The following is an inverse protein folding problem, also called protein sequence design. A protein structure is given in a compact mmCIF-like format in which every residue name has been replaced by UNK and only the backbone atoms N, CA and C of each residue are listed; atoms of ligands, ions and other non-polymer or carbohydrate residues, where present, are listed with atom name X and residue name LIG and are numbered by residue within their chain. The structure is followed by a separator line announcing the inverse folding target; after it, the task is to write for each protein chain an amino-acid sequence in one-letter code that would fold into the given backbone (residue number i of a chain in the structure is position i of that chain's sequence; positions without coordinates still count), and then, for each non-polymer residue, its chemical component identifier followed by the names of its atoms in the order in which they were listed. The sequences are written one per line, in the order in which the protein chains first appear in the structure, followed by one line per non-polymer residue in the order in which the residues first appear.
data_IF_238814449218
#
_entry.id   IF_238814449218
#
_cell.length_a   1.000
_cell.length_b   1.000
_cell.length_c   1.000
_cell.angle_alpha   90.00
_cell.angle_beta   90.00
_cell.angle_gamma   90.00
#
_symmetry.space_group_name_H-M   'P 1'
#
loop_
_entity.id
_entity.type
_entity.pdbx_description
1 polymer ?
2 non-polymer ?
3 non-polymer ?
4 non-polymer ?
#
# COMPACT_ATOMS: atom_id res chain seq x y z
N UNK A 32 0.34 -18.53 25.05
CA UNK A 32 1.75 -18.74 24.60
C UNK A 32 2.18 -17.64 23.63
N UNK A 33 1.62 -17.68 22.42
CA UNK A 33 1.96 -16.70 21.40
C UNK A 33 1.03 -15.50 21.50
N UNK A 34 1.62 -14.30 21.41
CA UNK A 34 0.85 -13.08 21.50
C UNK A 34 0.19 -12.75 20.16
N UNK A 35 -0.99 -12.17 20.24
CA UNK A 35 -1.78 -11.80 19.06
C UNK A 35 -1.55 -10.34 18.73
N UNK A 36 -1.26 -10.06 17.47
CA UNK A 36 -1.10 -8.70 16.96
C UNK A 36 -2.09 -8.47 15.83
N UNK A 37 -2.41 -7.20 15.61
CA UNK A 37 -3.24 -6.79 14.48
C UNK A 37 -2.50 -5.78 13.64
N UNK A 38 -2.70 -5.85 12.33
CA UNK A 38 -2.21 -4.84 11.40
C UNK A 38 -3.44 -4.17 10.80
N UNK A 39 -3.72 -2.95 11.24
CA UNK A 39 -4.92 -2.23 10.85
C UNK A 39 -4.55 -1.03 9.99
N UNK A 40 -5.49 -0.61 9.18
CA UNK A 40 -5.32 0.51 8.29
C UNK A 40 -6.31 0.46 7.16
N UNK A 41 -6.45 1.59 6.48
CA UNK A 41 -7.36 1.65 5.35
C UNK A 41 -6.81 0.82 4.19
N UNK A 42 -7.70 0.50 3.25
CA UNK A 42 -7.29 -0.28 2.10
C UNK A 42 -6.20 0.41 1.31
N UNK A 43 -5.31 -0.39 0.72
CA UNK A 43 -4.19 0.04 -0.09
C UNK A 43 -3.05 0.57 0.79
N UNK A 44 -3.26 0.68 2.10
CA UNK A 44 -2.25 1.28 2.97
C UNK A 44 -0.91 0.55 2.93
N UNK A 45 -0.91 -0.77 2.85
CA UNK A 45 0.30 -1.55 2.79
C UNK A 45 0.50 -2.61 3.86
N UNK A 46 -0.59 -3.11 4.45
CA UNK A 46 -0.45 -4.11 5.52
C UNK A 46 0.14 -5.41 4.99
N UNK A 47 -0.42 -5.92 3.88
CA UNK A 47 0.06 -7.20 3.35
C UNK A 47 1.52 -7.11 2.93
N UNK A 48 1.96 -5.95 2.47
CA UNK A 48 3.37 -5.79 2.15
C UNK A 48 4.23 -5.95 3.40
N UNK A 49 3.79 -5.38 4.52
CA UNK A 49 4.52 -5.56 5.77
C UNK A 49 4.49 -7.02 6.21
N UNK A 50 3.38 -7.72 5.99
CA UNK A 50 3.34 -9.14 6.31
C UNK A 50 4.37 -9.90 5.48
N UNK A 51 4.45 -9.59 4.19
CA UNK A 51 5.44 -10.24 3.33
C UNK A 51 6.85 -9.95 3.84
N UNK A 52 7.13 -8.70 4.20
CA UNK A 52 8.46 -8.35 4.68
C UNK A 52 8.79 -9.12 5.96
N UNK A 53 7.83 -9.19 6.89
CA UNK A 53 8.07 -9.92 8.13
C UNK A 53 8.33 -11.39 7.86
N UNK A 54 7.57 -11.99 6.94
CA UNK A 54 7.82 -13.37 6.57
C UNK A 54 9.22 -13.54 5.99
N UNK A 55 9.63 -12.60 5.13
CA UNK A 55 10.92 -12.72 4.46
C UNK A 55 12.04 -12.63 5.48
N UNK A 56 11.96 -11.70 6.43
CA UNK A 56 13.04 -11.51 7.38
C UNK A 56 13.01 -12.60 8.46
N UNK A 57 11.92 -12.66 9.24
CA UNK A 57 11.81 -13.58 10.36
C UNK A 57 10.97 -14.81 10.02
N UNK A 58 10.97 -15.22 8.76
CA UNK A 58 10.22 -16.39 8.35
C UNK A 58 10.92 -17.20 7.29
N UNK A 59 10.16 -17.65 6.30
CA UNK A 59 10.69 -18.44 5.20
C UNK A 59 10.66 -17.61 3.92
N UNK A 60 11.82 -17.48 3.27
CA UNK A 60 11.88 -16.77 2.02
C UNK A 60 11.07 -17.46 0.95
N UNK A 61 10.61 -16.68 -0.02
CA UNK A 61 9.77 -17.22 -1.08
C UNK A 61 10.59 -18.09 -2.03
N UNK A 62 9.98 -19.17 -2.49
CA UNK A 62 10.68 -20.18 -3.28
C UNK A 62 10.50 -19.91 -4.78
N UNK A 63 11.11 -20.77 -5.60
CA UNK A 63 11.01 -20.61 -7.04
C UNK A 63 9.56 -20.77 -7.52
N UNK A 64 8.84 -21.73 -6.95
CA UNK A 64 7.43 -21.90 -7.31
C UNK A 64 6.63 -20.65 -6.93
N UNK A 65 6.97 -20.04 -5.79
CA UNK A 65 6.31 -18.81 -5.40
C UNK A 65 6.47 -17.74 -6.47
N UNK A 66 7.70 -17.54 -6.93
CA UNK A 66 7.95 -16.52 -7.96
C UNK A 66 7.28 -16.89 -9.27
N UNK A 67 7.27 -18.18 -9.62
CA UNK A 67 6.58 -18.61 -10.83
C UNK A 67 5.10 -18.25 -10.76
N UNK A 68 4.47 -18.48 -9.61
CA UNK A 68 3.09 -18.06 -9.45
C UNK A 68 2.93 -16.55 -9.51
N UNK A 69 3.84 -15.83 -8.85
CA UNK A 69 3.77 -14.37 -8.82
C UNK A 69 3.99 -13.75 -10.18
N UNK A 70 4.58 -14.48 -11.13
CA UNK A 70 4.72 -13.94 -12.47
C UNK A 70 3.36 -13.61 -13.06
N UNK A 71 2.41 -14.53 -12.94
CA UNK A 71 1.06 -14.27 -13.44
C UNK A 71 0.42 -13.10 -12.70
N UNK A 72 0.65 -13.02 -11.38
CA UNK A 72 0.12 -11.91 -10.59
C UNK A 72 0.62 -10.58 -11.13
N UNK A 73 1.93 -10.50 -11.39
CA UNK A 73 2.50 -9.28 -11.96
C UNK A 73 1.88 -9.01 -13.31
N UNK A 74 1.62 -10.06 -14.09
CA UNK A 74 1.05 -9.86 -15.42
C UNK A 74 -0.34 -9.25 -15.34
N UNK A 75 -1.20 -9.80 -14.49
CA UNK A 75 -2.53 -9.19 -14.37
C UNK A 75 -2.48 -7.82 -13.70
N UNK A 76 -1.50 -7.56 -12.82
CA UNK A 76 -1.37 -6.21 -12.29
C UNK A 76 -1.05 -5.22 -13.39
N UNK A 77 -0.12 -5.58 -14.28
CA UNK A 77 0.22 -4.69 -15.39
C UNK A 77 -0.98 -4.51 -16.31
N UNK A 78 -1.70 -5.59 -16.60
CA UNK A 78 -2.89 -5.47 -17.45
C UNK A 78 -3.93 -4.58 -16.81
N UNK A 79 -4.16 -4.73 -15.50
CA UNK A 79 -5.13 -3.91 -14.81
C UNK A 79 -4.73 -2.45 -14.83
N UNK A 80 -3.44 -2.16 -14.62
CA UNK A 80 -2.98 -0.78 -14.68
C UNK A 80 -3.20 -0.20 -16.07
N UNK A 81 -2.86 -0.97 -17.11
CA UNK A 81 -3.03 -0.46 -18.46
C UNK A 81 -4.49 -0.16 -18.75
N UNK A 82 -5.38 -1.10 -18.39
CA UNK A 82 -6.80 -0.89 -18.64
C UNK A 82 -7.32 0.30 -17.87
N UNK A 83 -6.91 0.44 -16.60
CA UNK A 83 -7.38 1.54 -15.78
C UNK A 83 -6.94 2.88 -16.36
N UNK A 84 -5.70 2.98 -16.81
CA UNK A 84 -5.24 4.26 -17.34
C UNK A 84 -5.85 4.56 -18.69
N UNK A 85 -6.11 3.55 -19.53
CA UNK A 85 -6.84 3.81 -20.76
C UNK A 85 -8.25 4.31 -20.45
N UNK A 86 -8.93 3.67 -19.50
CA UNK A 86 -10.28 4.11 -19.14
C UNK A 86 -10.25 5.52 -18.59
N UNK A 87 -9.22 5.86 -17.81
CA UNK A 87 -9.09 7.22 -17.31
C UNK A 87 -8.89 8.21 -18.45
N UNK A 88 -8.06 7.84 -19.44
CA UNK A 88 -7.88 8.70 -20.60
C UNK A 88 -9.20 8.92 -21.33
N UNK A 89 -9.99 7.86 -21.49
CA UNK A 89 -11.28 7.99 -22.18
C UNK A 89 -12.23 8.89 -21.41
N UNK A 90 -12.36 8.65 -20.10
CA UNK A 90 -13.27 9.46 -19.30
C UNK A 90 -12.85 10.92 -19.28
N UNK A 91 -11.54 11.16 -19.16
CA UNK A 91 -11.01 12.52 -19.20
C UNK A 91 -10.87 13.05 -20.62
N UNK A 92 -11.09 12.20 -21.62
CA UNK A 92 -11.09 12.62 -23.03
C UNK A 92 -9.78 13.29 -23.42
N UNK A 93 -8.67 12.74 -22.93
CA UNK A 93 -7.35 13.25 -23.27
C UNK A 93 -6.94 12.68 -24.62
N UNK A 94 -6.60 13.51 -25.61
CA UNK A 94 -6.22 12.96 -26.92
C UNK A 94 -4.91 12.21 -26.86
N UNK A 95 -4.77 11.26 -27.80
CA UNK A 95 -3.57 10.45 -27.91
C UNK A 95 -2.63 11.04 -28.96
N UNK A 96 -1.34 10.75 -28.80
CA UNK A 96 -0.34 11.23 -29.74
C UNK A 96 -0.14 10.24 -30.89
N UNK A 97 -0.20 8.95 -30.61
CA UNK A 97 0.04 7.92 -31.61
C UNK A 97 -1.29 7.36 -32.11
N UNK A 98 -1.57 7.58 -33.40
CA UNK A 98 -2.81 7.07 -33.98
C UNK A 98 -2.81 5.55 -34.03
N UNK A 99 -1.68 4.94 -34.41
CA UNK A 99 -1.64 3.48 -34.50
C UNK A 99 -1.91 2.82 -33.17
N UNK A 100 -1.30 3.32 -32.09
CA UNK A 100 -1.53 2.74 -30.78
C UNK A 100 -3.00 2.75 -30.40
N UNK A 101 -3.78 3.67 -30.96
CA UNK A 101 -5.22 3.66 -30.71
C UNK A 101 -5.80 2.28 -30.99
N UNK A 102 -5.45 1.67 -32.11
CA UNK A 102 -5.89 0.30 -32.36
C UNK A 102 -5.49 -0.60 -31.20
N UNK A 103 -4.21 -0.58 -30.82
CA UNK A 103 -3.78 -1.33 -29.66
C UNK A 103 -4.62 -0.97 -28.44
N UNK A 104 -4.89 0.33 -28.25
CA UNK A 104 -5.73 0.74 -27.13
C UNK A 104 -7.06 0.00 -27.16
N UNK A 105 -7.70 -0.07 -28.33
CA UNK A 105 -8.93 -0.85 -28.44
C UNK A 105 -8.68 -2.29 -28.03
N UNK A 106 -7.61 -2.89 -28.55
CA UNK A 106 -7.25 -4.23 -28.13
C UNK A 106 -7.09 -4.31 -26.62
N UNK A 107 -6.51 -3.27 -26.02
CA UNK A 107 -6.35 -3.25 -24.57
C UNK A 107 -7.71 -3.34 -23.89
N UNK A 108 -8.69 -2.58 -24.41
CA UNK A 108 -10.03 -2.65 -23.86
C UNK A 108 -10.60 -4.06 -23.97
N UNK A 109 -10.18 -4.82 -24.98
CA UNK A 109 -10.71 -6.15 -25.18
C UNK A 109 -10.08 -7.20 -24.27
N UNK A 110 -8.92 -6.91 -23.68
CA UNK A 110 -8.24 -7.87 -22.84
C UNK A 110 -9.01 -8.04 -21.53
N UNK A 111 -9.26 -9.28 -21.14
CA UNK A 111 -9.98 -9.60 -19.91
C UNK A 111 -9.11 -10.53 -19.08
N UNK A 112 -8.92 -10.17 -17.81
CA UNK A 112 -8.01 -10.92 -16.93
C UNK A 112 -8.69 -12.07 -16.23
N UNK A 113 -9.97 -12.32 -16.49
CA UNK A 113 -10.63 -13.49 -15.91
C UNK A 113 -10.13 -14.78 -16.55
N UNK A 114 -10.07 -14.81 -17.88
CA UNK A 114 -9.43 -15.91 -18.59
C UNK A 114 -8.01 -15.50 -18.95
N UNK A 115 -7.21 -15.30 -17.91
CA UNK A 115 -5.86 -14.73 -18.08
C UNK A 115 -4.86 -15.85 -18.30
N UNK A 116 -3.74 -15.48 -18.93
CA UNK A 116 -2.62 -16.38 -19.14
C UNK A 116 -1.34 -15.53 -19.11
N UNK A 117 -0.25 -16.12 -19.59
CA UNK A 117 1.01 -15.40 -19.65
C UNK A 117 0.95 -14.31 -20.72
N UNK A 118 1.82 -13.32 -20.58
CA UNK A 118 1.87 -12.23 -21.54
C UNK A 118 2.26 -12.76 -22.92
N UNK A 119 1.65 -12.21 -23.96
CA UNK A 119 1.88 -12.63 -25.33
C UNK A 119 2.59 -11.53 -26.10
N UNK A 120 3.24 -11.95 -27.19
CA UNK A 120 3.99 -11.01 -28.04
C UNK A 120 3.15 -9.84 -28.53
N UNK A 121 1.94 -10.03 -29.04
CA UNK A 121 1.18 -8.87 -29.55
C UNK A 121 0.86 -7.83 -28.50
N UNK A 122 0.93 -8.18 -27.22
CA UNK A 122 0.59 -7.24 -26.17
C UNK A 122 1.78 -6.45 -25.63
N UNK A 123 2.98 -7.05 -25.65
CA UNK A 123 4.14 -6.35 -25.08
C UNK A 123 4.46 -5.10 -25.88
N UNK A 124 4.44 -5.21 -27.21
CA UNK A 124 4.75 -4.05 -28.04
C UNK A 124 3.70 -2.96 -27.86
N UNK A 125 2.43 -3.34 -27.79
CA UNK A 125 1.37 -2.35 -27.58
C UNK A 125 1.53 -1.66 -26.24
N UNK A 126 1.84 -2.42 -25.18
CA UNK A 126 2.03 -1.82 -23.86
C UNK A 126 3.21 -0.86 -23.88
N UNK A 127 4.31 -1.26 -24.53
CA UNK A 127 5.48 -0.40 -24.60
C UNK A 127 5.16 0.88 -25.35
N UNK A 128 4.46 0.78 -26.48
CA UNK A 128 4.10 1.97 -27.22
C UNK A 128 3.20 2.88 -26.41
N UNK A 129 2.22 2.31 -25.71
CA UNK A 129 1.32 3.12 -24.89
C UNK A 129 2.11 3.84 -23.80
N UNK A 130 2.93 3.10 -23.05
CA UNK A 130 3.68 3.71 -21.96
C UNK A 130 4.61 4.81 -22.48
N UNK A 131 5.23 4.57 -23.64
CA UNK A 131 6.08 5.59 -24.25
C UNK A 131 5.28 6.75 -24.80
N UNK A 132 3.96 6.65 -24.87
CA UNK A 132 3.14 7.72 -25.41
C UNK A 132 3.11 8.89 -24.44
N UNK A 133 3.54 10.09 -24.84
CA UNK A 133 3.53 11.22 -23.89
C UNK A 133 2.14 11.56 -23.36
N UNK A 134 1.09 11.39 -24.15
CA UNK A 134 -0.24 11.75 -23.68
C UNK A 134 -0.68 10.92 -22.50
N UNK A 135 -0.51 9.60 -22.59
CA UNK A 135 -0.89 8.74 -21.48
C UNK A 135 0.07 8.93 -20.32
N UNK A 136 1.32 9.31 -20.61
CA UNK A 136 2.25 9.65 -19.53
C UNK A 136 1.74 10.85 -18.74
N UNK A 137 1.26 11.88 -19.42
CA UNK A 137 0.67 13.02 -18.74
C UNK A 137 -0.58 12.61 -17.98
N UNK A 138 -1.41 11.75 -18.58
CA UNK A 138 -2.58 11.26 -17.88
C UNK A 138 -2.20 10.57 -16.57
N UNK A 139 -1.18 9.72 -16.61
CA UNK A 139 -0.71 9.05 -15.40
C UNK A 139 -0.15 10.05 -14.39
N UNK A 140 0.60 11.04 -14.86
CA UNK A 140 1.06 12.09 -13.97
C UNK A 140 -0.12 12.79 -13.30
N UNK A 141 -1.26 12.83 -13.98
CA UNK A 141 -2.51 13.29 -13.41
C UNK A 141 -3.30 12.16 -12.74
N UNK A 142 -2.61 11.15 -12.23
CA UNK A 142 -3.27 9.95 -11.70
C UNK A 142 -4.17 10.25 -10.51
N UNK A 143 -4.03 11.42 -9.89
CA UNK A 143 -4.82 11.73 -8.71
C UNK A 143 -6.31 11.67 -8.98
N UNK A 144 -6.72 11.79 -10.24
CA UNK A 144 -8.14 11.81 -10.58
C UNK A 144 -8.77 10.43 -10.65
N UNK A 145 -7.99 9.36 -10.52
CA UNK A 145 -8.54 8.01 -10.62
C UNK A 145 -7.66 7.05 -9.83
N UNK A 146 -8.23 5.89 -9.52
CA UNK A 146 -7.49 4.87 -8.79
C UNK A 146 -6.38 4.29 -9.64
N UNK A 147 -5.27 3.93 -9.01
CA UNK A 147 -4.14 3.35 -9.70
C UNK A 147 -3.19 2.75 -8.69
N UNK A 148 -2.58 1.62 -9.06
CA UNK A 148 -1.60 0.97 -8.21
C UNK A 148 -0.31 1.79 -8.18
N UNK A 149 0.28 1.89 -6.99
CA UNK A 149 1.53 2.63 -6.85
C UNK A 149 2.71 1.92 -7.48
N UNK A 150 2.55 0.67 -7.88
CA UNK A 150 3.62 -0.10 -8.50
C UNK A 150 3.67 0.08 -10.01
N UNK A 151 2.81 0.93 -10.57
CA UNK A 151 2.76 1.08 -12.02
C UNK A 151 4.09 1.56 -12.57
N UNK A 152 4.69 2.56 -11.94
CA UNK A 152 5.95 3.10 -12.45
C UNK A 152 7.05 2.06 -12.41
N UNK A 153 7.12 1.27 -11.35
CA UNK A 153 8.15 0.26 -11.21
C UNK A 153 8.06 -0.77 -12.35
N UNK A 154 6.85 -1.28 -12.60
CA UNK A 154 6.67 -2.25 -13.67
C UNK A 154 6.93 -1.63 -15.04
N UNK A 155 6.49 -0.38 -15.24
CA UNK A 155 6.76 0.27 -16.52
C UNK A 155 8.26 0.40 -16.76
N UNK A 156 9.02 0.77 -15.73
CA UNK A 156 10.47 0.80 -15.85
C UNK A 156 11.03 -0.59 -16.15
N UNK A 157 10.50 -1.62 -15.48
CA UNK A 157 10.96 -2.97 -15.74
C UNK A 157 10.76 -3.36 -17.20
N UNK A 158 9.55 -3.11 -17.72
CA UNK A 158 9.27 -3.30 -19.13
C UNK A 158 9.63 -4.69 -19.62
N UNK A 159 10.60 -4.79 -20.53
CA UNK A 159 10.85 -6.06 -21.22
C UNK A 159 11.22 -7.17 -20.24
N UNK A 160 12.06 -6.87 -19.26
CA UNK A 160 12.51 -7.90 -18.32
C UNK A 160 11.33 -8.60 -17.68
N UNK A 161 10.38 -7.83 -17.15
CA UNK A 161 9.18 -8.43 -16.57
C UNK A 161 8.36 -9.13 -17.64
N UNK A 162 8.19 -8.48 -18.80
CA UNK A 162 7.42 -9.07 -19.88
C UNK A 162 8.20 -10.13 -20.66
N UNK A 163 9.50 -10.25 -20.42
CA UNK A 163 10.29 -11.26 -21.12
C UNK A 163 9.79 -12.66 -20.72
N UNK A 164 9.77 -13.61 -21.66
CA UNK A 164 9.31 -14.96 -21.29
C UNK A 164 10.11 -15.57 -20.15
N UNK A 165 11.41 -15.31 -20.10
CA UNK A 165 12.25 -15.80 -19.01
C UNK A 165 12.09 -14.88 -17.80
N UNK A 166 10.91 -14.97 -17.19
CA UNK A 166 10.54 -14.13 -16.06
C UNK A 166 11.00 -14.80 -14.77
N UNK A 167 11.92 -14.15 -14.06
CA UNK A 167 12.43 -14.61 -12.77
C UNK A 167 12.35 -13.45 -11.80
N UNK A 168 11.15 -13.09 -11.36
CA UNK A 168 11.01 -11.91 -10.51
C UNK A 168 11.84 -12.01 -9.24
N UNK A 169 12.44 -10.89 -8.85
CA UNK A 169 13.22 -10.83 -7.63
C UNK A 169 12.30 -10.53 -6.44
N UNK A 170 12.89 -10.47 -5.24
CA UNK A 170 12.10 -10.19 -4.05
C UNK A 170 11.36 -8.88 -4.19
N UNK A 171 11.99 -7.88 -4.82
CA UNK A 171 11.32 -6.59 -5.00
C UNK A 171 10.06 -6.75 -5.83
N UNK A 172 10.14 -7.50 -6.93
CA UNK A 172 8.96 -7.68 -7.78
C UNK A 172 7.83 -8.34 -7.01
N UNK A 173 8.15 -9.38 -6.22
CA UNK A 173 7.12 -10.05 -5.44
C UNK A 173 6.51 -9.09 -4.42
N UNK A 174 7.36 -8.29 -3.75
CA UNK A 174 6.86 -7.35 -2.76
C UNK A 174 5.97 -6.30 -3.42
N UNK A 175 6.35 -5.84 -4.61
CA UNK A 175 5.64 -4.76 -5.29
C UNK A 175 4.48 -5.25 -6.14
N UNK A 176 3.89 -6.39 -5.80
CA UNK A 176 2.70 -6.92 -6.47
C UNK A 176 1.51 -6.67 -5.57
N UNK A 177 0.40 -6.22 -6.16
CA UNK A 177 -0.80 -5.87 -5.41
C UNK A 177 -1.84 -6.98 -5.59
N UNK A 178 -2.33 -7.51 -4.47
CA UNK A 178 -3.38 -8.51 -4.47
C UNK A 178 -4.36 -8.15 -3.34
N UNK A 179 -5.55 -7.63 -3.64
CA UNK A 179 -6.46 -7.21 -2.56
C UNK A 179 -6.77 -8.34 -1.60
N UNK A 180 -6.37 -8.19 -0.34
CA UNK A 180 -6.72 -9.15 0.68
C UNK A 180 -8.16 -8.95 1.13
N UNK A 181 -8.74 -10.00 1.71
CA UNK A 181 -10.08 -9.93 2.24
C UNK A 181 -10.24 -11.03 3.28
N UNK A 182 -10.97 -10.72 4.34
CA UNK A 182 -11.13 -11.65 5.43
C UNK A 182 -9.93 -11.68 6.36
N UNK A 183 -10.16 -12.21 7.55
CA UNK A 183 -9.11 -12.27 8.57
C UNK A 183 -8.16 -13.39 8.21
N UNK A 184 -6.86 -13.09 8.19
CA UNK A 184 -5.82 -14.07 7.87
C UNK A 184 -4.80 -14.00 9.01
N UNK A 185 -4.86 -14.97 9.91
CA UNK A 185 -3.85 -15.07 10.94
C UNK A 185 -2.56 -15.63 10.35
N UNK A 186 -1.45 -14.96 10.63
CA UNK A 186 -0.13 -15.39 10.17
C UNK A 186 0.70 -15.72 11.40
N UNK A 187 0.74 -16.99 11.79
CA UNK A 187 1.62 -17.39 12.90
C UNK A 187 3.07 -17.10 12.57
N UNK A 188 3.82 -16.69 13.59
CA UNK A 188 5.24 -16.41 13.45
C UNK A 188 5.82 -16.23 14.84
N UNK A 189 7.15 -16.22 14.91
CA UNK A 189 7.83 -16.08 16.18
C UNK A 189 9.11 -15.28 15.99
N UNK A 190 9.51 -14.59 17.05
CA UNK A 190 10.78 -13.87 17.06
C UNK A 190 11.91 -14.84 17.36
N UNK A 191 13.10 -14.31 17.63
CA UNK A 191 14.23 -15.18 17.96
C UNK A 191 13.99 -15.94 19.27
N UNK A 192 13.19 -15.39 20.18
CA UNK A 192 12.96 -16.02 21.48
C UNK A 192 11.49 -16.03 21.90
N UNK A 193 10.62 -15.29 21.23
CA UNK A 193 9.21 -15.21 21.59
C UNK A 193 8.36 -15.45 20.36
N UNK A 194 7.11 -15.85 20.59
CA UNK A 194 6.16 -16.14 19.53
C UNK A 194 5.15 -15.01 19.47
N UNK A 195 5.06 -14.34 18.32
CA UNK A 195 4.11 -13.26 18.10
C UNK A 195 3.35 -13.54 16.82
N UNK A 196 2.08 -13.91 16.95
CA UNK A 196 1.23 -14.19 15.81
C UNK A 196 0.62 -12.90 15.30
N UNK A 197 0.67 -12.69 13.99
CA UNK A 197 0.12 -11.50 13.37
C UNK A 197 -1.25 -11.79 12.79
N UNK A 198 -2.00 -10.73 12.48
CA UNK A 198 -3.30 -10.85 11.85
C UNK A 198 -3.38 -9.80 10.76
N UNK A 199 -3.52 -10.24 9.51
CA UNK A 199 -3.74 -9.34 8.40
C UNK A 199 -5.23 -9.29 8.07
N UNK A 200 -5.72 -8.07 7.85
CA UNK A 200 -7.14 -7.85 7.58
C UNK A 200 -7.26 -6.91 6.40
N UNK A 201 -8.41 -6.97 5.74
CA UNK A 201 -8.67 -6.08 4.63
C UNK A 201 -8.92 -4.65 5.09
N UNK A 202 -8.68 -3.71 4.18
CA UNK A 202 -8.80 -2.31 4.52
C UNK A 202 -9.98 -1.62 3.84
N UNK A 203 -10.66 -2.32 2.94
CA UNK A 203 -11.83 -1.74 2.29
C UNK A 203 -12.95 -1.53 3.30
N UNK A 204 -13.71 -0.46 3.10
CA UNK A 204 -14.75 -0.10 4.07
C UNK A 204 -15.73 -1.25 4.27
N UNK A 205 -16.14 -1.90 3.17
CA UNK A 205 -17.11 -2.98 3.28
C UNK A 205 -16.57 -4.12 4.13
N UNK A 206 -15.25 -4.30 4.16
CA UNK A 206 -14.64 -5.43 4.84
C UNK A 206 -14.28 -5.14 6.28
N UNK A 207 -14.12 -3.87 6.66
CA UNK A 207 -13.70 -3.55 8.02
C UNK A 207 -14.67 -4.11 9.06
N UNK A 208 -15.95 -4.19 8.73
CA UNK A 208 -16.95 -4.70 9.67
C UNK A 208 -16.72 -6.17 10.02
N UNK A 209 -15.72 -6.83 9.42
CA UNK A 209 -15.38 -8.18 9.80
C UNK A 209 -14.35 -8.25 10.92
N UNK A 210 -13.82 -7.11 11.36
CA UNK A 210 -12.78 -7.10 12.39
C UNK A 210 -13.31 -7.46 13.77
N UNK A 211 -14.63 -7.40 13.98
CA UNK A 211 -15.19 -7.60 15.31
C UNK A 211 -14.58 -8.82 15.99
N UNK A 212 -14.31 -9.88 15.22
CA UNK A 212 -13.95 -11.15 15.80
C UNK A 212 -12.46 -11.29 16.10
N UNK A 213 -11.63 -10.38 15.60
CA UNK A 213 -10.19 -10.48 15.80
C UNK A 213 -9.69 -9.63 16.97
N UNK A 214 -10.58 -8.97 17.69
CA UNK A 214 -10.20 -8.11 18.80
C UNK A 214 -10.18 -8.83 20.14
N UNK A 215 -10.31 -10.16 20.15
CA UNK A 215 -10.60 -10.87 21.39
C UNK A 215 -9.52 -10.63 22.45
N UNK A 216 -8.26 -10.86 22.10
CA UNK A 216 -7.17 -10.81 23.08
C UNK A 216 -5.98 -10.06 22.49
N UNK A 217 -6.23 -8.91 21.89
CA UNK A 217 -5.16 -8.15 21.26
C UNK A 217 -4.15 -7.74 22.31
N UNK A 218 -2.86 -7.96 22.01
CA UNK A 218 -1.79 -7.56 22.91
C UNK A 218 -1.16 -6.24 22.49
N UNK A 219 -1.16 -5.95 21.20
CA UNK A 219 -0.65 -4.67 20.70
C UNK A 219 -1.12 -4.50 19.26
N UNK A 220 -1.37 -3.26 18.88
CA UNK A 220 -1.93 -2.93 17.57
C UNK A 220 -0.89 -2.19 16.76
N UNK A 221 -0.70 -2.62 15.52
CA UNK A 221 0.12 -1.91 14.55
C UNK A 221 -0.83 -1.28 13.53
N UNK A 222 -0.73 0.04 13.36
CA UNK A 222 -1.60 0.77 12.47
C UNK A 222 -0.80 1.33 11.31
N UNK A 223 -1.29 1.10 10.09
CA UNK A 223 -0.62 1.52 8.86
C UNK A 223 -1.41 2.63 8.21
N UNK A 224 -0.72 3.72 7.85
CA UNK A 224 -1.32 4.83 7.13
C UNK A 224 -0.39 5.20 5.98
N UNK A 225 -0.96 5.34 4.79
CA UNK A 225 -0.18 5.72 3.62
C UNK A 225 0.13 7.21 3.69
N UNK A 226 1.42 7.56 3.75
CA UNK A 226 1.80 8.97 3.81
C UNK A 226 1.39 9.71 2.54
N UNK A 227 1.25 9.01 1.42
CA UNK A 227 0.88 9.61 0.16
C UNK A 227 -0.63 9.57 -0.09
N UNK A 228 -1.42 9.04 0.85
CA UNK A 228 -2.86 9.01 0.69
C UNK A 228 -3.50 10.39 0.81
N UNK A 229 -2.74 11.40 1.21
CA UNK A 229 -3.30 12.73 1.39
C UNK A 229 -3.83 13.31 0.08
N UNK A 230 -3.36 12.81 -1.06
CA UNK A 230 -3.74 13.34 -2.36
C UNK A 230 -4.86 12.55 -3.03
N UNK A 231 -4.93 11.25 -2.79
CA UNK A 231 -5.88 10.38 -3.46
C UNK A 231 -7.10 10.13 -2.59
N UNK A 232 -8.28 10.12 -3.21
CA UNK A 232 -9.52 9.84 -2.52
C UNK A 232 -9.66 8.33 -2.35
N UNK A 233 -10.64 7.90 -1.56
CA UNK A 233 -10.87 6.47 -1.36
C UNK A 233 -11.23 5.81 -2.70
N UNK A 234 -11.19 4.49 -2.69
CA UNK A 234 -11.67 3.72 -3.84
C UNK A 234 -13.18 3.55 -3.76
N UNK A 235 -13.68 3.16 -2.58
CA UNK A 235 -15.12 2.99 -2.40
C UNK A 235 -15.87 4.31 -2.52
N UNK A 236 -15.22 5.43 -2.25
CA UNK A 236 -15.85 6.74 -2.36
C UNK A 236 -14.90 7.67 -3.12
N UNK A 237 -15.46 8.41 -4.08
CA UNK A 237 -14.68 9.31 -4.92
C UNK A 237 -14.74 10.76 -4.45
N UNK A 238 -15.30 11.01 -3.27
CA UNK A 238 -15.42 12.36 -2.74
C UNK A 238 -14.70 12.57 -1.41
N UNK A 239 -14.46 11.51 -0.64
CA UNK A 239 -13.81 11.62 0.65
C UNK A 239 -12.31 11.36 0.51
N UNK A 240 -11.51 12.27 1.05
CA UNK A 240 -10.06 12.09 1.00
C UNK A 240 -9.65 10.87 1.82
N UNK A 241 -8.64 10.14 1.32
CA UNK A 241 -8.20 8.94 2.00
C UNK A 241 -7.66 9.26 3.39
N UNK A 242 -6.91 10.35 3.53
CA UNK A 242 -6.31 10.69 4.81
C UNK A 242 -7.37 10.95 5.86
N UNK A 243 -8.47 11.61 5.48
CA UNK A 243 -9.54 11.85 6.44
C UNK A 243 -10.12 10.54 6.95
N UNK A 244 -10.37 9.60 6.04
CA UNK A 244 -10.88 8.29 6.46
C UNK A 244 -9.88 7.58 7.36
N UNK A 245 -8.60 7.66 7.05
CA UNK A 245 -7.59 7.02 7.89
C UNK A 245 -7.57 7.63 9.28
N UNK A 246 -7.65 8.96 9.37
CA UNK A 246 -7.68 9.61 10.67
C UNK A 246 -8.93 9.21 11.46
N UNK A 247 -10.07 9.15 10.78
CA UNK A 247 -11.30 8.74 11.46
C UNK A 247 -11.17 7.32 11.98
N UNK A 248 -10.61 6.41 11.18
CA UNK A 248 -10.46 5.03 11.63
C UNK A 248 -9.49 4.94 12.79
N UNK A 249 -8.40 5.71 12.75
CA UNK A 249 -7.46 5.72 13.87
C UNK A 249 -8.14 6.19 15.15
N UNK A 250 -8.94 7.25 15.05
CA UNK A 250 -9.68 7.72 16.21
C UNK A 250 -10.64 6.66 16.71
N UNK A 251 -11.33 5.97 15.79
CA UNK A 251 -12.26 4.93 16.18
C UNK A 251 -11.55 3.79 16.91
N UNK A 252 -10.37 3.41 16.44
CA UNK A 252 -9.64 2.30 17.04
C UNK A 252 -9.12 2.71 18.42
N UNK A 253 -8.58 3.91 18.55
CA UNK A 253 -8.10 4.36 19.84
C UNK A 253 -9.25 4.50 20.82
N UNK A 254 -10.42 4.93 20.34
CA UNK A 254 -11.59 5.07 21.20
C UNK A 254 -12.07 3.75 21.76
N UNK A 255 -11.63 2.62 21.20
CA UNK A 255 -12.12 1.33 21.68
C UNK A 255 -11.84 1.19 23.18
N UNK A 256 -12.85 0.91 24.00
CA UNK A 256 -12.59 0.85 25.45
C UNK A 256 -11.72 -0.31 25.86
N UNK A 257 -11.83 -1.45 25.18
CA UNK A 257 -11.16 -2.67 25.62
C UNK A 257 -9.73 -2.78 25.11
N UNK A 258 -9.24 -1.81 24.34
CA UNK A 258 -7.84 -1.75 23.94
C UNK A 258 -7.01 -0.93 24.91
N UNK A 259 -7.60 -0.46 26.02
CA UNK A 259 -6.87 0.41 26.94
C UNK A 259 -5.61 -0.27 27.46
N UNK A 260 -5.58 -1.61 27.49
CA UNK A 260 -4.45 -2.36 28.01
C UNK A 260 -3.53 -2.86 26.91
N UNK A 261 -3.74 -2.42 25.67
CA UNK A 261 -2.93 -2.85 24.54
C UNK A 261 -2.21 -1.65 23.94
N UNK A 262 -0.93 -1.82 23.62
CA UNK A 262 -0.15 -0.76 23.02
C UNK A 262 -0.54 -0.59 21.55
N UNK A 263 -0.29 0.62 21.03
CA UNK A 263 -0.58 0.94 19.64
C UNK A 263 0.68 1.52 19.01
N UNK A 264 1.00 1.08 17.80
CA UNK A 264 2.15 1.55 17.05
C UNK A 264 1.65 2.03 15.70
N UNK A 265 2.03 3.25 15.33
CA UNK A 265 1.53 3.91 14.12
C UNK A 265 2.66 3.92 13.09
N UNK A 266 2.62 2.97 12.16
CA UNK A 266 3.62 2.88 11.10
C UNK A 266 3.24 3.86 10.00
N UNK A 267 4.10 4.86 9.76
CA UNK A 267 3.88 5.82 8.70
C UNK A 267 4.56 5.29 7.44
N UNK A 268 3.80 4.56 6.64
CA UNK A 268 4.32 3.86 5.47
C UNK A 268 4.27 4.76 4.24
N UNK A 269 4.98 4.33 3.20
CA UNK A 269 4.97 5.00 1.90
C UNK A 269 5.58 6.40 1.98
N UNK A 270 6.64 6.55 2.80
CA UNK A 270 7.35 7.82 2.84
C UNK A 270 8.02 8.13 1.51
N UNK A 271 8.51 7.10 0.81
CA UNK A 271 9.13 7.31 -0.49
C UNK A 271 8.13 7.79 -1.53
N UNK A 272 6.84 7.48 -1.38
CA UNK A 272 5.83 8.06 -2.25
C UNK A 272 5.57 9.52 -1.88
N UNK A 273 5.49 9.82 -0.58
CA UNK A 273 5.17 11.18 -0.16
C UNK A 273 6.29 12.15 -0.50
N UNK A 274 7.55 11.73 -0.39
CA UNK A 274 8.65 12.64 -0.69
C UNK A 274 8.59 13.17 -2.11
N UNK A 275 7.94 12.45 -3.02
CA UNK A 275 7.72 12.91 -4.39
C UNK A 275 6.36 13.56 -4.58
N UNK A 276 5.32 13.06 -3.91
CA UNK A 276 4.00 13.65 -4.04
C UNK A 276 3.99 15.10 -3.54
N UNK A 277 4.64 15.34 -2.40
CA UNK A 277 4.74 16.70 -1.87
C UNK A 277 5.50 17.59 -2.83
N UNK A 278 6.61 17.08 -3.38
CA UNK A 278 7.35 17.86 -4.37
C UNK A 278 6.50 18.18 -5.58
N UNK A 279 5.55 17.31 -5.93
CA UNK A 279 4.67 17.53 -7.07
C UNK A 279 3.30 18.06 -6.67
N UNK A 280 2.92 17.95 -5.40
CA UNK A 280 1.61 18.39 -4.96
C UNK A 280 1.75 19.18 -3.67
N UNK A 281 0.91 20.20 -3.52
CA UNK A 281 0.94 21.07 -2.34
C UNK A 281 -0.02 20.54 -1.28
N UNK A 282 0.52 20.27 -0.10
CA UNK A 282 -0.29 19.73 0.98
C UNK A 282 -1.37 20.70 1.44
N UNK A 283 -1.22 21.99 1.13
CA UNK A 283 -2.20 22.97 1.55
C UNK A 283 -3.57 22.67 0.96
N UNK A 284 -3.60 22.29 -0.33
CA UNK A 284 -4.88 22.05 -0.99
C UNK A 284 -5.65 20.93 -0.30
N UNK A 285 -4.97 19.84 0.06
CA UNK A 285 -5.64 18.74 0.75
C UNK A 285 -6.05 19.14 2.16
N UNK A 286 -5.09 19.49 3.00
CA UNK A 286 -5.35 19.99 4.34
C UNK A 286 -4.75 21.39 4.48
N UNK A 287 -5.55 22.45 4.35
CA UNK A 287 -4.99 23.80 4.47
C UNK A 287 -4.35 24.08 5.81
N UNK A 288 -4.73 23.36 6.87
CA UNK A 288 -4.17 23.63 8.19
C UNK A 288 -2.67 23.46 8.22
N UNK A 289 -2.09 22.70 7.28
CA UNK A 289 -0.64 22.50 7.22
C UNK A 289 -0.02 23.72 6.57
N UNK A 290 0.18 24.76 7.38
CA UNK A 290 0.72 26.03 6.92
C UNK A 290 2.25 26.04 6.88
N UNK A 291 2.89 24.88 6.91
CA UNK A 291 4.34 24.81 6.88
C UNK A 291 4.90 25.13 5.51
N UNK A 292 6.23 25.25 5.42
CA UNK A 292 6.84 25.55 4.12
C UNK A 292 6.64 24.40 3.13
N UNK A 293 6.55 24.76 1.86
CA UNK A 293 6.31 23.78 0.81
C UNK A 293 7.61 23.08 0.40
N UNK A 294 7.46 21.86 -0.10
CA UNK A 294 8.56 21.03 -0.62
C UNK A 294 9.42 20.43 0.49
N UNK A 295 9.04 20.59 1.76
CA UNK A 295 9.79 20.04 2.88
C UNK A 295 9.19 18.70 3.25
N UNK A 296 9.82 17.62 2.78
CA UNK A 296 9.31 16.29 3.08
C UNK A 296 9.30 16.02 4.58
N UNK A 297 10.38 16.40 5.26
CA UNK A 297 10.42 16.20 6.71
C UNK A 297 9.33 17.02 7.40
N UNK A 298 9.11 18.25 6.96
CA UNK A 298 8.07 19.07 7.56
C UNK A 298 6.70 18.46 7.36
N UNK A 299 6.41 17.99 6.15
CA UNK A 299 5.11 17.37 5.89
C UNK A 299 4.94 16.10 6.72
N UNK A 300 5.99 15.29 6.81
CA UNK A 300 5.89 14.07 7.61
C UNK A 300 5.64 14.39 9.07
N UNK A 301 6.34 15.39 9.61
CA UNK A 301 6.11 15.78 11.00
C UNK A 301 4.70 16.31 11.20
N UNK A 302 4.20 17.09 10.24
CA UNK A 302 2.84 17.59 10.34
C UNK A 302 1.84 16.46 10.36
N UNK A 303 2.02 15.47 9.48
CA UNK A 303 1.11 14.33 9.45
C UNK A 303 1.17 13.56 10.76
N UNK A 304 2.38 13.33 11.27
CA UNK A 304 2.53 12.60 12.52
C UNK A 304 1.83 13.33 13.67
N UNK A 305 2.01 14.65 13.76
CA UNK A 305 1.36 15.41 14.80
C UNK A 305 -0.16 15.36 14.64
N UNK A 306 -0.65 15.50 13.40
CA UNK A 306 -2.08 15.46 13.18
C UNK A 306 -2.68 14.13 13.61
N UNK A 307 -1.96 13.03 13.35
CA UNK A 307 -2.49 11.73 13.71
C UNK A 307 -2.41 11.49 15.21
N UNK A 308 -1.31 11.89 15.84
CA UNK A 308 -1.18 11.66 17.28
C UNK A 308 -2.16 12.53 18.06
N UNK A 309 -2.55 13.69 17.49
CA UNK A 309 -3.51 14.54 18.17
C UNK A 309 -4.87 13.88 18.36
N UNK A 310 -5.22 12.92 17.50
CA UNK A 310 -6.54 12.32 17.55
C UNK A 310 -6.79 11.52 18.82
N UNK A 311 -5.75 11.19 19.58
CA UNK A 311 -5.95 10.42 20.79
C UNK A 311 -6.80 11.23 21.78
N UNK A 312 -7.71 10.58 22.52
CA UNK A 312 -8.60 11.33 23.41
C UNK A 312 -7.95 11.74 24.72
N UNK A 313 -7.06 10.90 25.24
CA UNK A 313 -6.47 11.13 26.55
C UNK A 313 -4.95 11.06 26.44
N UNK A 314 -4.28 12.11 26.90
CA UNK A 314 -2.83 12.21 26.73
C UNK A 314 -2.08 11.17 27.53
N UNK A 315 -2.68 10.64 28.60
CA UNK A 315 -2.00 9.61 29.38
C UNK A 315 -1.60 8.42 28.50
N UNK A 316 -2.39 8.12 27.48
CA UNK A 316 -2.04 7.08 26.53
C UNK A 316 -0.80 7.49 25.74
N UNK A 317 -0.03 6.49 25.31
CA UNK A 317 1.20 6.70 24.55
C UNK A 317 1.02 6.08 23.18
N UNK A 318 1.43 6.80 22.14
CA UNK A 318 1.36 6.34 20.76
C UNK A 318 2.77 6.37 20.18
N UNK A 319 3.22 5.23 19.67
CA UNK A 319 4.53 5.12 19.06
C UNK A 319 4.42 5.15 17.55
N UNK A 320 5.22 6.00 16.92
CA UNK A 320 5.17 6.20 15.47
C UNK A 320 6.55 5.96 14.87
N UNK A 321 6.57 5.42 13.65
CA UNK A 321 7.81 5.12 12.96
C UNK A 321 7.60 5.33 11.47
N UNK A 322 8.35 6.26 10.89
CA UNK A 322 8.36 6.41 9.44
C UNK A 322 9.02 5.19 8.82
N UNK A 323 8.47 4.71 7.72
CA UNK A 323 8.91 3.45 7.14
C UNK A 323 8.51 3.40 5.67
N UNK A 324 8.93 2.30 5.03
CA UNK A 324 8.56 2.04 3.64
C UNK A 324 8.59 0.53 3.45
N UNK A 325 7.42 -0.10 3.36
CA UNK A 325 7.36 -1.55 3.30
C UNK A 325 8.16 -2.13 2.14
N UNK A 326 8.30 -1.37 1.06
CA UNK A 326 9.01 -1.87 -0.11
C UNK A 326 10.51 -2.00 0.10
N UNK A 327 11.05 -1.46 1.20
CA UNK A 327 12.47 -1.52 1.51
C UNK A 327 12.68 -2.45 2.70
N UNK A 328 13.48 -3.50 2.50
CA UNK A 328 13.68 -4.48 3.56
C UNK A 328 14.40 -3.87 4.75
N UNK A 329 15.39 -3.00 4.50
CA UNK A 329 16.19 -2.45 5.59
C UNK A 329 15.34 -1.63 6.55
N UNK A 330 14.42 -0.82 6.02
CA UNK A 330 13.56 0.00 6.87
C UNK A 330 12.70 -0.89 7.76
N UNK A 331 12.13 -1.95 7.20
CA UNK A 331 11.30 -2.86 7.98
C UNK A 331 12.14 -3.54 9.05
N UNK A 332 13.35 -3.98 8.71
CA UNK A 332 14.24 -4.58 9.70
C UNK A 332 14.46 -3.61 10.86
N UNK A 333 14.86 -2.38 10.54
CA UNK A 333 15.16 -1.41 11.59
C UNK A 333 13.93 -1.14 12.46
N UNK A 334 12.78 -0.97 11.83
CA UNK A 334 11.57 -0.65 12.59
C UNK A 334 11.19 -1.82 13.50
N UNK A 335 11.19 -3.04 12.96
CA UNK A 335 10.80 -4.20 13.74
C UNK A 335 11.77 -4.46 14.88
N UNK A 336 13.06 -4.18 14.68
CA UNK A 336 14.03 -4.38 15.75
C UNK A 336 13.62 -3.69 17.03
N UNK A 337 13.03 -2.49 16.90
CA UNK A 337 12.56 -1.75 18.07
C UNK A 337 11.11 -2.06 18.41
N UNK A 338 10.29 -2.40 17.41
CA UNK A 338 8.89 -2.72 17.69
C UNK A 338 8.81 -3.96 18.58
N UNK A 339 9.62 -4.98 18.29
CA UNK A 339 9.61 -6.18 19.11
C UNK A 339 10.02 -5.87 20.54
N UNK A 340 11.06 -5.05 20.71
CA UNK A 340 11.49 -4.69 22.05
C UNK A 340 10.40 -3.93 22.80
N UNK A 341 9.74 -2.99 22.13
CA UNK A 341 8.67 -2.24 22.77
C UNK A 341 7.53 -3.16 23.17
N UNK A 342 7.15 -4.09 22.31
CA UNK A 342 6.06 -5.01 22.63
C UNK A 342 6.46 -5.89 23.81
N UNK A 343 7.70 -6.39 23.82
CA UNK A 343 8.15 -7.23 24.92
C UNK A 343 8.15 -6.47 26.24
N UNK A 344 8.62 -5.22 26.23
CA UNK A 344 8.60 -4.42 27.44
C UNK A 344 7.17 -4.15 27.89
N UNK A 345 6.26 -3.93 26.94
CA UNK A 345 4.87 -3.65 27.30
C UNK A 345 4.25 -4.81 28.05
N UNK A 346 4.46 -6.03 27.58
CA UNK A 346 3.88 -7.23 28.18
C UNK A 346 5.00 -8.04 28.81
N UNK A 347 5.06 -8.01 30.15
CA UNK A 347 6.07 -8.77 30.89
C UNK A 347 5.64 -10.20 31.18
N UNK A 348 4.41 -10.57 30.84
CA UNK A 348 3.91 -11.92 31.07
C UNK A 348 2.99 -12.36 29.95
#
# INVERSE_FOLDING_TARGET
MGCTLSAEDKAAVERSKMIDRNLREDGERSRRELKLLLLGTGESGKSTFIKQMRIIHGSGYSDEDKRGFTKLVYQNIFTAMQAMIRAMDTLKIPYKYEHNKAHAQLVREVDVEKVSAFENPYVDAIKSLWNDPGIQECYDRRREYQLSDSTKYYLNDLDRVADPAYLPTQQDVLRVRVPTTGIIEYPFDLQSVIFRMVDVGGQRSERRKWIHCFENVTSIMFLVALSEYDQVLVESDNENRMEESKALFRTIITYPWFQNSSVILFLNKKDLLEEKIMYSHLVDYFPEYDGPQRDAQAAREFILKMFVDLNPDSDKIIYSHFTCATDTENIRFVFAAVKDTILQLNLKEYNLV
#
